data_IF_509122197513
#
_entry.id   IF_509122197513
#
_cell.length_a   1.000
_cell.length_b   1.000
_cell.length_c   1.000
_cell.angle_alpha   90.00
_cell.angle_beta   90.00
_cell.angle_gamma   90.00
#
_symmetry.space_group_name_H-M   'P 1'
#
loop_
_entity.id
_entity.type
_entity.pdbx_description
1 polymer ?
#
# COMPACT_ATOMS: atom_id res chain seq x y z
N UNK A 1 3.87 -31.55 -14.23
CA UNK A 1 2.66 -31.27 -14.89
C UNK A 1 1.71 -32.32 -14.47
N UNK A 2 0.13 -32.35 -14.65
CA UNK A 2 -0.41 -32.66 -14.16
C UNK A 2 -0.87 -33.95 -15.10
N UNK A 3 -0.77 -35.44 -14.87
CA UNK A 3 -1.18 -36.74 -16.17
C UNK A 3 -0.82 -36.39 -17.40
N UNK A 4 0.91 -35.94 -17.46
CA UNK A 4 1.21 -36.22 -18.83
C UNK A 4 1.79 -37.50 -18.99
N UNK A 5 1.62 -37.99 -17.82
CA UNK A 5 1.90 -39.95 -18.49
C UNK A 5 0.62 -40.68 -19.85
N UNK A 6 -0.55 -39.71 -19.19
CA UNK A 6 -1.88 -40.28 -20.04
C UNK A 6 -1.76 -39.20 -20.89
N UNK A 7 -1.07 -38.07 -21.69
CA UNK A 7 -0.37 -38.00 -22.95
C UNK A 7 0.45 -39.00 -23.71
N UNK A 8 1.30 -39.33 -23.04
CA UNK A 8 2.70 -40.17 -23.51
C UNK A 8 1.95 -41.07 -23.92
N UNK A 9 0.75 -42.00 -22.98
CA UNK A 9 0.11 -43.40 -23.28
C UNK A 9 -0.65 -43.42 -24.78
N UNK A 10 -1.81 -41.67 -24.85
CA UNK A 10 -2.46 -42.00 -25.52
C UNK A 10 -1.96 -41.78 -27.18
N UNK A 11 -1.33 -40.55 -26.91
CA UNK A 11 -0.59 -39.74 -28.50
C UNK A 11 0.68 -40.03 -28.44
N UNK A 12 1.28 -40.55 -27.42
CA UNK A 12 3.10 -41.65 -27.80
C UNK A 12 4.04 -40.02 -27.52
N UNK A 13 5.02 -40.91 -27.44
CA UNK A 13 6.00 -40.09 -27.33
C UNK A 13 6.27 -38.44 -28.09
N UNK A 14 6.45 -38.38 -28.64
CA UNK A 14 6.69 -37.04 -29.99
C UNK A 14 5.19 -35.86 -29.53
N UNK A 15 4.01 -36.50 -29.16
CA UNK A 15 3.30 -35.62 -28.58
C UNK A 15 3.42 -34.86 -27.06
N UNK A 16 3.44 -36.18 -26.64
CA UNK A 16 4.56 -35.75 -24.98
C UNK A 16 5.83 -34.75 -24.91
N UNK A 17 6.99 -34.98 -25.54
CA UNK A 17 8.07 -34.15 -26.21
C UNK A 17 7.35 -32.54 -26.62
N UNK A 18 6.22 -32.30 -26.89
CA UNK A 18 5.69 -31.45 -28.19
C UNK A 18 4.83 -30.49 -26.73
N UNK A 19 3.99 -31.41 -26.00
CA UNK A 19 3.46 -30.70 -24.60
C UNK A 19 4.71 -29.90 -23.83
N UNK A 20 5.85 -30.92 -23.45
CA UNK A 20 6.36 -29.88 -22.80
C UNK A 20 6.90 -28.77 -23.23
N UNK A 21 7.49 -28.76 -24.41
CA UNK A 21 8.19 -27.62 -25.21
C UNK A 21 6.91 -26.62 -25.48
N UNK A 22 5.50 -26.83 -25.05
CA UNK A 22 4.72 -25.94 -25.66
C UNK A 22 4.57 -25.05 -24.40
N UNK A 23 4.79 -26.29 -23.13
CA UNK A 23 4.46 -26.09 -21.73
C UNK A 23 5.93 -25.12 -20.94
N UNK A 24 7.03 -25.37 -21.44
CA UNK A 24 8.35 -24.86 -21.43
C UNK A 24 8.14 -23.07 -21.86
N UNK A 25 7.58 -23.13 -23.35
CA UNK A 25 7.44 -21.93 -23.58
C UNK A 25 7.14 -20.54 -22.99
N UNK A 26 5.62 -21.29 -22.06
CA UNK A 26 4.39 -20.51 -21.80
C UNK A 26 5.05 -19.88 -20.36
N UNK A 27 5.38 -21.55 -19.89
CA UNK A 27 6.56 -20.80 -18.65
C UNK A 27 7.20 -19.56 -18.41
N UNK A 28 7.82 -19.67 -19.32
CA UNK A 28 9.07 -19.14 -19.53
C UNK A 28 8.62 -17.87 -19.90
N UNK A 29 7.63 -17.69 -21.22
CA UNK A 29 6.79 -16.27 -21.27
C UNK A 29 6.18 -15.23 -20.69
N UNK A 30 5.95 -16.45 -19.37
CA UNK A 30 5.49 -15.42 -18.68
C UNK A 30 5.83 -14.62 -17.21
N UNK A 31 7.37 -15.29 -17.01
CA UNK A 31 8.21 -15.12 -15.95
C UNK A 31 9.19 -13.73 -16.19
N UNK A 32 9.47 -13.38 -15.29
CA UNK A 32 9.77 -11.67 -15.09
C UNK A 32 11.43 -12.15 -14.93
N UNK A 33 12.23 -10.81 -15.47
CA UNK A 33 13.06 -11.38 -16.52
C UNK A 33 14.92 -11.73 -14.96
N UNK A 34 14.57 -11.57 -14.46
CA UNK A 34 14.97 -11.75 -12.57
C UNK A 34 14.79 -13.28 -12.41
N UNK A 35 13.68 -13.94 -12.72
CA UNK A 35 13.52 -15.44 -12.18
C UNK A 35 14.02 -16.49 -13.13
N UNK A 36 14.25 -17.38 -12.77
CA UNK A 36 14.84 -18.45 -13.59
C UNK A 36 13.79 -19.75 -13.71
N UNK A 37 13.75 -20.00 -15.29
CA UNK A 37 12.88 -21.61 -14.90
C UNK A 37 14.26 -22.67 -15.19
N UNK A 38 14.14 -23.64 -14.35
CA UNK A 38 14.76 -24.59 -14.70
C UNK A 38 13.70 -26.25 -15.10
N UNK A 39 13.95 -27.38 -16.06
CA UNK A 39 13.33 -28.40 -15.97
C UNK A 39 14.17 -29.20 -15.08
N UNK A 40 13.64 -30.15 -13.96
CA UNK A 40 14.64 -30.91 -12.80
C UNK A 40 14.11 -32.42 -13.71
N UNK A 41 13.50 -32.64 -14.41
CA UNK A 41 13.20 -34.10 -15.20
C UNK A 41 11.86 -34.56 -15.25
N UNK A 42 11.75 -35.06 -16.61
CA UNK A 42 10.11 -35.86 -16.43
C UNK A 42 9.28 -34.94 -17.27
N UNK A 43 8.36 -34.72 -16.18
CA UNK A 43 7.34 -33.38 -16.92
C UNK A 43 7.43 -32.52 -15.30
N UNK A 44 8.85 -32.25 -14.89
CA UNK A 44 8.85 -31.52 -13.15
C UNK A 44 10.05 -30.16 -14.00
N UNK A 45 9.31 -29.39 -13.52
CA UNK A 45 9.90 -27.88 -14.00
C UNK A 45 9.99 -27.33 -12.48
N UNK A 46 11.37 -26.14 -12.42
CA UNK A 46 11.38 -25.85 -10.69
C UNK A 46 11.80 -24.12 -11.59
N UNK A 47 10.70 -23.24 -10.62
CA UNK A 47 10.80 -21.69 -10.94
C UNK A 47 11.65 -20.88 -9.25
N UNK A 48 12.84 -20.23 -9.91
CA UNK A 48 13.22 -19.83 -9.30
C UNK A 48 12.95 -17.94 -8.53
N UNK A 49 12.37 -17.67 -7.68
CA UNK A 49 12.22 -15.86 -8.11
C UNK A 49 12.89 -15.66 -6.71
N UNK A 50 13.89 -14.87 -7.32
CA UNK A 50 14.73 -13.83 -6.38
C UNK A 50 14.58 -13.06 -5.81
N UNK A 51 15.02 -12.53 -4.56
CA UNK A 51 14.79 -11.29 -3.72
C UNK A 51 13.19 -10.83 -3.78
N UNK A 52 12.23 -11.79 -3.26
CA UNK A 52 10.84 -11.51 -2.86
C UNK A 52 11.06 -10.19 -1.58
N UNK A 53 10.34 -9.10 -2.08
CA UNK A 53 9.59 -8.16 -0.95
C UNK A 53 8.68 -8.87 0.07
N UNK A 54 7.75 -9.56 -0.90
CA UNK A 54 6.36 -10.69 -0.14
C UNK A 54 6.55 -11.98 -0.32
N UNK A 55 6.03 -12.74 0.11
CA UNK A 55 5.32 -14.21 0.15
C UNK A 55 4.24 -13.94 -1.15
N UNK A 56 3.52 -12.83 -1.09
CA UNK A 56 3.10 -12.80 -2.66
C UNK A 56 3.40 -12.71 -3.99
N UNK A 57 4.57 -12.15 -3.89
CA UNK A 57 5.51 -12.03 -4.97
C UNK A 57 5.83 -13.18 -5.73
N UNK A 58 5.86 -14.85 -5.09
CA UNK A 58 5.31 -15.75 -5.22
C UNK A 58 4.68 -16.70 -5.61
N UNK A 59 3.44 -16.11 -4.73
CA UNK A 59 1.93 -16.69 -5.43
C UNK A 59 1.83 -16.08 -7.02
N UNK A 60 1.71 -14.20 -6.81
CA UNK A 60 1.43 -13.99 -8.15
C UNK A 60 2.40 -14.46 -9.19
N UNK A 61 3.45 -14.73 -8.96
CA UNK A 61 4.04 -15.84 -10.10
C UNK A 61 3.61 -17.46 -10.05
N UNK A 62 3.12 -18.31 -9.32
CA UNK A 62 2.68 -18.91 -9.26
C UNK A 62 0.90 -19.21 -9.93
N UNK A 63 0.26 -17.95 -9.76
CA UNK A 63 -1.00 -17.66 -10.68
C UNK A 63 -0.83 -17.44 -12.20
N UNK A 64 0.37 -16.77 -12.24
CA UNK A 64 0.84 -16.66 -13.46
C UNK A 64 1.30 -17.44 -14.46
N UNK A 65 1.63 -18.21 -14.25
CA UNK A 65 2.19 -19.90 -14.26
C UNK A 65 1.24 -20.83 -14.47
N UNK A 66 0.18 -20.72 -13.27
CA UNK A 66 -1.17 -21.85 -13.94
C UNK A 66 -2.12 -21.09 -14.71
N UNK A 67 -2.26 -19.54 -14.68
CA UNK A 67 -2.87 -19.54 -15.61
C UNK A 67 -2.09 -19.88 -17.38
N UNK A 68 -1.14 -19.14 -17.47
CA UNK A 68 -0.49 -19.81 -18.68
C UNK A 68 -0.51 -21.25 -18.90
N UNK A 69 -0.53 -22.05 -17.88
CA UNK A 69 -0.49 -23.30 -18.39
C UNK A 69 -2.03 -24.00 -18.90
N UNK A 70 -2.94 -23.30 -18.30
CA UNK A 70 -4.33 -23.95 -18.29
C UNK A 70 -4.74 -23.35 -19.69
N UNK A 71 -3.80 -22.54 -20.48
CA UNK A 71 -4.35 -22.33 -21.98
C UNK A 71 -4.52 -23.51 -22.35
N UNK A 72 -5.88 -23.60 -23.37
CA UNK A 72 -5.65 -25.14 -24.50
C UNK A 72 -4.64 -24.59 -25.78
N UNK A 73 -4.37 -25.79 -26.31
CA UNK A 73 -3.70 -25.91 -27.60
C UNK A 73 -3.95 -27.10 -28.50
N UNK A 74 -3.61 -27.29 -29.53
CA UNK A 74 -3.89 -28.47 -30.45
C UNK A 74 -2.44 -29.37 -30.92
N UNK A 75 -2.54 -30.14 -30.56
CA UNK A 75 -1.46 -31.27 -31.04
C UNK A 75 -1.44 -32.01 -32.19
N UNK A 76 -1.25 -32.39 -33.05
CA UNK A 76 -1.73 -33.83 -33.69
C UNK A 76 -3.47 -33.74 -33.99
N UNK A 77 -3.73 -32.45 -34.40
CA UNK A 77 -5.02 -32.54 -34.50
C UNK A 77 -6.26 -32.83 -32.93
N UNK A 78 -5.58 -32.79 -32.17
CA UNK A 78 -6.12 -32.47 -30.62
C UNK A 78 -5.69 -31.42 -30.03
N UNK A 79 -7.40 -31.41 -29.19
CA UNK A 79 -7.42 -30.34 -28.18
C UNK A 79 -6.84 -30.65 -26.98
N UNK A 80 -5.70 -30.16 -26.28
CA UNK A 80 -5.26 -30.57 -24.98
C UNK A 80 -5.27 -29.31 -24.20
N UNK A 81 -5.46 -29.65 -22.65
CA UNK A 81 -5.81 -28.33 -21.83
C UNK A 81 -5.03 -29.13 -20.40
N UNK A 82 -3.52 -28.92 -20.82
CA UNK A 82 -2.78 -29.32 -19.32
C UNK A 82 -3.31 -28.54 -17.94
N UNK A 83 -3.06 -29.36 -17.01
CA UNK A 83 -2.84 -28.40 -16.00
C UNK A 83 -2.00 -29.03 -15.23
N UNK A 84 -1.08 -27.76 -14.35
CA UNK A 84 -0.02 -28.04 -13.43
C UNK A 84 -0.37 -27.73 -11.52
N UNK A 85 -0.27 -29.08 -11.28
CA UNK A 85 0.31 -28.31 -9.82
C UNK A 85 1.43 -28.15 -9.34
N UNK A 86 1.86 -27.03 -7.99
CA UNK A 86 2.61 -26.49 -8.27
C UNK A 86 3.05 -26.53 -6.29
N UNK A 87 4.10 -26.90 -6.16
CA UNK A 87 4.94 -26.20 -5.07
C UNK A 87 5.52 -25.37 -4.46
N UNK A 88 5.24 -24.70 -3.51
CA UNK A 88 5.95 -23.17 -3.29
C UNK A 88 6.56 -23.70 -1.89
N UNK A 89 8.02 -23.22 -1.83
CA UNK A 89 8.68 -22.91 -0.35
C UNK A 89 9.55 -21.58 -0.65
N UNK A 90 9.59 -21.31 0.22
CA UNK A 90 10.13 -20.10 0.63
C UNK A 90 11.18 -19.62 1.32
N UNK A 91 12.60 -19.45 0.97
CA UNK A 91 14.38 -19.10 1.92
C UNK A 91 14.09 -18.24 2.86
N UNK A 92 14.06 -18.63 4.40
CA UNK A 92 14.28 -18.05 5.20
C UNK A 92 15.63 -17.49 5.77
N UNK A 93 16.33 -17.47 4.11
CA UNK A 93 17.85 -16.77 4.27
C UNK A 93 19.03 -17.64 5.31
N UNK A 94 18.43 -18.86 6.20
CA UNK A 94 19.09 -19.85 6.21
C UNK A 94 19.00 -21.27 5.53
N UNK A 95 18.05 -21.49 5.00
CA UNK A 95 17.80 -22.52 3.92
C UNK A 95 18.64 -22.98 2.77
N UNK A 96 19.23 -24.08 3.01
CA UNK A 96 19.47 -24.70 1.65
C UNK A 96 18.90 -24.79 0.68
N UNK A 97 19.56 -25.30 -0.93
CA UNK A 97 18.91 -25.38 -2.10
C UNK A 97 18.30 -26.94 -1.56
N UNK A 98 19.12 -27.92 -1.34
CA UNK A 98 18.10 -29.48 -0.96
C UNK A 98 16.92 -29.13 -0.40
N UNK A 99 17.38 -28.34 1.08
CA UNK A 99 16.12 -28.01 2.36
C UNK A 99 14.98 -27.37 1.37
N UNK A 100 14.74 -26.56 0.42
CA UNK A 100 13.87 -25.78 -0.42
C UNK A 100 13.27 -26.57 -1.26
N UNK A 101 14.20 -27.49 -2.04
CA UNK A 101 13.68 -28.44 -3.04
C UNK A 101 12.88 -29.48 -1.82
N UNK A 102 12.91 -29.81 -1.24
CA UNK A 102 12.47 -31.49 -0.36
C UNK A 102 10.68 -30.42 0.18
N UNK A 103 11.18 -29.43 0.39
CA UNK A 103 10.06 -28.45 1.09
C UNK A 103 8.94 -28.32 0.15
N UNK A 104 9.65 -27.72 -1.10
CA UNK A 104 8.92 -27.71 -2.92
C UNK A 104 7.81 -28.89 -3.06
N UNK A 105 8.62 -30.00 -2.95
CA UNK A 105 8.36 -31.31 -3.15
C UNK A 105 7.13 -31.72 -1.95
N UNK A 106 7.25 -31.39 -0.92
CA UNK A 106 5.90 -31.43 0.05
C UNK A 106 4.99 -30.85 -0.29
N UNK A 107 5.25 -29.60 -0.47
CA UNK A 107 4.28 -28.87 -1.05
C UNK A 107 3.11 -29.12 -2.31
N UNK A 108 3.97 -29.48 -3.22
CA UNK A 108 3.91 -30.34 -4.61
C UNK A 108 2.68 -31.58 -4.18
N UNK A 109 3.09 -32.10 -3.30
CA UNK A 109 2.45 -33.27 -2.83
C UNK A 109 0.69 -33.04 -2.09
N UNK A 110 1.13 -32.10 -1.79
CA UNK A 110 -0.63 -31.64 -1.45
C UNK A 110 -1.20 -30.69 -2.42
N UNK A 111 -0.76 -30.15 -3.39
CA UNK A 111 -0.79 -29.23 -4.17
C UNK A 111 -2.11 -30.71 -5.13
N UNK A 112 -0.95 -31.41 -5.53
CA UNK A 112 -1.68 -32.84 -5.94
C UNK A 112 -2.84 -33.85 -4.97
N UNK A 113 -2.71 -33.92 -4.17
CA UNK A 113 -3.64 -34.77 -2.95
C UNK A 113 -5.45 -34.36 -3.34
N UNK A 114 -4.89 -32.41 -3.10
CA UNK A 114 -5.56 -31.66 -3.13
C UNK A 114 -6.87 -31.32 -4.06
N UNK A 115 -6.33 -32.05 -5.09
CA UNK A 115 -7.30 -32.47 -6.05
C UNK A 115 -6.55 -32.25 -7.62
N UNK A 116 -5.74 -31.64 -7.69
CA UNK A 116 -4.51 -31.03 -8.96
C UNK A 116 -4.92 -29.70 -9.42
N UNK A 117 -3.95 -29.65 -10.30
CA UNK A 117 -4.13 -28.20 -10.65
C UNK A 117 -4.49 -26.88 -10.08
N UNK A 118 -3.49 -26.68 -9.01
CA UNK A 118 -3.24 -25.61 -7.92
C UNK A 118 -2.03 -25.51 -7.21
N UNK A 119 -1.60 -24.48 -7.04
CA UNK A 119 -0.70 -24.45 -6.17
C UNK A 119 -0.94 -24.85 -4.10
N UNK A 120 -0.10 -24.82 -3.51
CA UNK A 120 0.27 -24.68 -2.72
C UNK A 120 1.53 -24.52 -2.00
N UNK A 121 1.16 -23.61 -1.31
CA UNK A 121 2.98 -23.21 0.30
C UNK A 121 3.24 -24.42 0.83
N UNK A 122 3.94 -24.75 1.03
CA UNK A 122 4.60 -25.55 2.18
C UNK A 122 4.51 -25.32 3.60
N UNK A 123 4.97 -23.71 3.95
CA UNK A 123 4.19 -23.31 5.43
C UNK A 123 2.22 -22.72 5.02
N UNK A 124 2.38 -24.13 6.40
CA UNK A 124 0.53 -23.80 6.49
C UNK A 124 0.09 -22.40 6.73
N UNK A 125 0.87 -21.58 7.49
CA UNK A 125 0.66 -20.36 7.94
C UNK A 125 0.44 -19.19 6.98
N UNK A 126 2.20 -19.44 5.91
CA UNK A 126 1.85 -19.03 5.10
C UNK A 126 0.81 -18.86 3.91
N UNK A 127 0.37 -20.28 4.05
CA UNK A 127 -0.50 -20.43 3.14
C UNK A 127 -2.25 -19.97 3.04
N UNK A 128 -2.10 -20.02 5.13
CA UNK A 128 -3.41 -19.04 5.42
C UNK A 128 -3.03 -17.30 5.14
N UNK A 129 -2.04 -16.64 5.41
CA UNK A 129 -2.17 -15.56 5.29
C UNK A 129 -2.00 -15.67 4.04
N UNK A 130 -1.65 -15.88 2.78
CA UNK A 130 -2.19 -15.61 1.72
C UNK A 130 -3.41 -15.96 1.08
N UNK A 131 -4.13 -16.65 1.54
CA UNK A 131 -6.06 -17.42 1.65
C UNK A 131 -6.19 -15.46 2.35
N UNK A 132 -5.79 -15.21 3.08
CA UNK A 132 -6.44 -13.85 3.92
C UNK A 132 -6.38 -13.38 3.61
N UNK A 133 -5.46 -12.73 2.78
CA UNK A 133 -5.55 -11.55 1.69
C UNK A 133 -5.49 -11.27 0.41
N UNK A 134 -6.01 -12.38 -0.11
CA UNK A 134 -6.86 -12.84 -1.52
C UNK A 134 -8.50 -12.26 -0.68
N UNK A 135 -9.30 -12.81 0.43
CA UNK A 135 -10.39 -12.46 0.68
C UNK A 135 -10.34 -11.25 1.40
N UNK A 136 -9.29 -10.51 2.03
CA UNK A 136 -9.24 -9.30 2.47
C UNK A 136 -9.23 -8.50 0.94
N UNK A 137 -8.17 -8.47 0.17
CA UNK A 137 -8.52 -7.89 -1.10
C UNK A 137 -9.82 -7.67 -1.68
N UNK A 138 -10.37 -8.70 -1.94
CA UNK A 138 -12.15 -9.25 -2.36
C UNK A 138 -13.12 -8.52 -1.29
N UNK A 139 -12.85 -8.64 -0.05
CA UNK A 139 -13.48 -7.47 1.08
C UNK A 139 -13.50 -6.28 0.77
N UNK A 140 -12.49 -5.48 0.48
CA UNK A 140 -11.96 -4.09 0.20
C UNK A 140 -12.72 -3.57 -0.99
N UNK A 141 -12.92 -4.27 -2.36
CA UNK A 141 -13.31 -3.94 -3.18
C UNK A 141 -15.30 -4.32 -3.05
N UNK A 142 -15.61 -5.14 -2.59
CA UNK A 142 -17.10 -5.03 -2.10
C UNK A 142 -17.06 -3.94 -1.53
N UNK A 143 -16.48 -3.90 0.04
CA UNK A 143 -16.69 -2.68 1.07
C UNK A 143 -16.56 -1.43 0.12
N UNK A 144 -16.20 -1.11 -1.01
CA UNK A 144 -16.08 0.34 -1.81
C UNK A 144 -17.23 0.31 -2.31
N UNK A 145 -17.90 -0.73 -3.09
CA UNK A 145 -19.19 -0.84 -3.85
C UNK A 145 -20.26 -0.33 -2.48
N UNK A 146 -19.88 -0.78 -1.47
CA UNK A 146 -21.03 -1.24 -0.60
C UNK A 146 -21.29 0.01 0.47
N UNK A 147 -19.95 1.14 0.01
CA UNK A 147 -20.19 2.52 0.92
C UNK A 147 -19.48 1.91 2.62
N UNK A 148 -18.94 0.95 2.58
CA UNK A 148 -18.33 0.62 3.94
C UNK A 148 -17.25 1.25 4.63
N UNK A 149 -16.94 2.00 3.84
CA UNK A 149 -15.49 3.19 3.90
C UNK A 149 -15.84 4.52 4.53
N UNK A 150 -15.41 5.22 5.90
CA UNK A 150 -16.13 6.63 5.80
C UNK A 150 -14.58 7.09 6.63
N UNK A 151 -15.09 8.27 6.28
CA UNK A 151 -13.74 9.44 6.72
C UNK A 151 -14.29 9.50 9.05
N UNK A 152 -13.45 9.67 9.51
CA UNK A 152 -13.37 10.31 10.51
C UNK A 152 -12.55 11.58 11.01
N UNK A 153 -12.46 12.69 11.79
CA UNK A 153 -11.85 13.52 11.54
C UNK A 153 -10.78 13.82 12.83
N UNK A 154 -9.66 13.67 12.69
CA UNK A 154 -8.61 14.29 13.86
C UNK A 154 -8.68 15.64 14.04
N UNK A 155 -8.55 16.37 14.95
CA UNK A 155 -8.67 17.86 15.41
C UNK A 155 -7.01 18.43 15.26
N UNK A 156 -6.38 19.67 14.43
CA UNK A 156 -5.64 19.76 14.56
C UNK A 156 -5.42 20.86 15.14
N UNK A 157 -4.50 21.57 15.90
CA UNK A 157 -4.88 22.53 16.69
C UNK A 157 -3.69 23.65 16.76
N UNK A 158 -3.71 24.98 16.76
CA UNK A 158 -2.87 26.21 17.67
C UNK A 158 -2.29 26.01 18.64
N UNK A 159 -1.00 25.61 18.84
CA UNK A 159 -0.47 24.86 20.24
C UNK A 159 -0.33 26.03 20.87
N UNK A 160 -0.53 27.22 21.16
CA UNK A 160 -0.63 28.14 21.70
C UNK A 160 -1.83 28.57 22.60
N UNK A 161 -3.03 28.26 22.03
CA UNK A 161 -4.12 28.25 22.74
C UNK A 161 -5.23 27.30 22.50
N UNK A 162 -4.60 26.45 22.08
CA UNK A 162 -5.39 24.64 21.72
C UNK A 162 -6.36 25.54 21.00
N UNK A 163 -6.85 26.35 20.40
CA UNK A 163 -8.02 26.30 18.80
C UNK A 163 -7.51 25.31 18.26
N UNK A 164 -8.73 25.17 17.33
CA UNK A 164 -8.80 24.07 16.13
C UNK A 164 -8.66 24.94 15.41
N UNK A 165 -8.01 24.62 14.52
CA UNK A 165 -7.68 25.28 13.32
C UNK A 165 -8.09 24.43 11.63
N UNK A 166 -8.64 23.14 11.99
CA UNK A 166 -8.79 22.32 10.73
C UNK A 166 -8.61 20.98 11.48
N UNK A 167 -8.34 19.77 10.29
CA UNK A 167 -8.79 18.09 10.83
C UNK A 167 -8.31 18.15 9.66
N UNK A 168 -7.55 16.88 10.23
CA UNK A 168 -6.79 15.43 8.98
C UNK A 168 -8.13 14.39 8.92
N UNK A 169 -8.86 13.99 8.09
CA UNK A 169 -9.23 12.95 7.31
C UNK A 169 -8.72 11.38 7.68
N UNK A 170 -8.96 10.71 8.67
CA UNK A 170 -8.77 9.19 8.25
C UNK A 170 -9.31 8.38 8.19
N UNK A 171 -9.48 7.35 7.26
CA UNK A 171 -10.03 6.35 6.96
C UNK A 171 -10.16 5.18 7.83
N UNK A 172 -11.77 4.51 7.84
CA UNK A 172 -12.11 3.39 9.09
C UNK A 172 -12.76 2.72 7.65
N UNK A 173 -13.28 1.28 8.42
CA UNK A 173 -13.51 0.64 7.35
C UNK A 173 -14.91 0.02 8.36
N UNK A 174 -16.11 -0.26 8.14
CA UNK A 174 -16.78 -0.80 8.74
C UNK A 174 -17.46 -2.03 8.02
N UNK A 175 -16.43 -3.16 8.69
CA UNK A 175 -17.01 -4.11 8.11
C UNK A 175 -18.12 -5.06 8.24
N UNK A 176 -19.07 -5.63 7.44
CA UNK A 176 -20.45 -6.15 7.91
C UNK A 176 -20.13 -7.58 9.45
N UNK A 177 -19.10 -7.99 9.24
CA UNK A 177 -18.80 -9.43 9.64
C UNK A 177 -18.00 -8.69 11.08
N UNK A 178 -16.54 -8.12 10.33
CA UNK A 178 -15.77 -7.90 11.14
C UNK A 178 -15.72 -6.65 12.00
N UNK A 179 -17.02 -6.13 12.12
CA UNK A 179 -16.81 -4.40 12.62
C UNK A 179 -15.78 -3.55 12.14
N UNK A 180 -15.12 -2.74 12.94
CA UNK A 180 -14.50 -1.54 12.52
C UNK A 180 -13.04 -2.27 12.65
N UNK A 181 -12.73 -2.29 11.41
CA UNK A 181 -11.54 -2.98 11.00
C UNK A 181 -10.16 -2.10 10.96
N UNK A 182 -9.02 -1.97 11.31
CA UNK A 182 -7.63 -1.04 11.22
C UNK A 182 -7.35 -1.19 10.04
N UNK A 183 -7.33 0.53 10.42
CA UNK A 183 -6.42 0.93 8.52
C UNK A 183 -5.17 0.14 8.35
N UNK A 184 -4.13 -0.26 9.58
CA UNK A 184 -3.24 -1.14 9.39
C UNK A 184 -3.07 -1.96 8.63
N UNK A 185 -4.90 -2.96 9.06
CA UNK A 185 -4.66 -4.39 8.63
C UNK A 185 -5.35 -4.13 7.15
N UNK A 186 -6.08 -3.08 6.15
CA UNK A 186 -6.55 -2.88 5.17
C UNK A 186 -5.40 -2.24 4.39
N UNK A 187 -5.51 -1.33 4.48
CA UNK A 187 -4.49 0.15 3.80
C UNK A 187 -2.87 -0.98 3.01
N UNK A 188 -2.49 -1.42 3.32
CA UNK A 188 -1.35 -2.56 2.91
C UNK A 188 -1.70 -3.29 1.53
N UNK A 189 -2.87 -3.47 2.07
CA UNK A 189 -3.80 -4.43 1.06
C UNK A 189 -4.33 -3.81 -0.48
N UNK A 190 -4.77 -2.80 0.83
CA UNK A 190 -5.45 -1.65 -0.79
C UNK A 190 -4.35 -0.96 -2.04
N UNK A 191 -3.17 -0.53 -1.08
CA UNK A 191 -2.22 -0.29 -1.76
C UNK A 191 -1.67 -1.54 -2.58
N UNK A 192 -1.47 -2.35 -2.35
CA UNK A 192 -0.75 -3.36 -3.29
C UNK A 192 -1.74 -3.70 -4.29
N UNK A 193 -2.89 -3.51 -4.22
CA UNK A 193 -3.73 -4.41 -5.05
C UNK A 193 -4.43 -3.06 -5.72
N UNK A 194 -3.99 -1.44 -5.81
CA UNK A 194 -4.31 -0.62 -6.67
C UNK A 194 -5.47 0.34 -6.17
N UNK A 195 -6.47 -0.88 -5.13
CA UNK A 195 -8.04 -0.43 -4.65
C UNK A 195 -7.74 0.92 -3.89
N UNK A 196 -6.62 1.22 -3.08
CA UNK A 196 -6.11 2.93 -2.65
C UNK A 196 -6.80 4.04 -3.51
N UNK A 197 -6.40 3.74 -4.81
CA UNK A 197 -6.89 4.75 -5.47
C UNK A 197 -8.55 5.04 -5.46
N UNK A 198 -9.61 3.60 -5.50
CA UNK A 198 -11.22 3.94 -5.50
C UNK A 198 -11.09 4.43 -4.09
N UNK A 199 -10.36 4.06 -2.95
CA UNK A 199 -10.52 4.22 -1.63
C UNK A 199 -10.46 5.78 -1.10
N UNK A 200 -9.06 6.05 -1.90
CA UNK A 200 -8.96 8.09 -1.67
C UNK A 200 -10.10 8.37 -2.10
N UNK A 201 -10.60 8.22 -3.41
CA UNK A 201 -11.70 9.17 -4.33
C UNK A 201 -12.54 8.98 -3.30
N UNK A 202 -13.36 7.85 -2.89
CA UNK A 202 -14.29 7.76 -1.79
C UNK A 202 -14.15 8.67 -0.51
N UNK A 203 -12.71 8.29 -0.16
CA UNK A 203 -12.39 9.62 1.18
C UNK A 203 -12.79 11.30 0.80
N UNK A 204 -12.24 11.27 -0.15
CA UNK A 204 -12.07 12.84 -1.13
C UNK A 204 -13.27 13.48 -0.97
N UNK A 205 -14.20 12.40 -1.72
CA UNK A 205 -16.06 12.68 -1.49
C UNK A 205 -16.38 13.10 -0.14
N UNK A 206 -16.34 12.47 0.57
CA UNK A 206 -16.59 12.44 1.64
C UNK A 206 -16.57 13.73 2.35
N UNK A 207 -14.89 14.11 2.56
CA UNK A 207 -13.94 15.29 2.74
C UNK A 207 -15.10 16.30 2.56
N UNK A 208 -15.20 16.39 0.62
CA UNK A 208 -15.81 17.74 0.47
C UNK A 208 -17.08 17.64 0.76
N UNK A 209 -18.09 16.89 0.79
CA UNK A 209 -19.29 16.91 1.11
C UNK A 209 -19.45 17.49 2.42
N UNK A 210 -18.68 16.97 3.43
CA UNK A 210 -18.62 17.70 5.07
C UNK A 210 -17.86 19.25 4.48
N UNK A 211 -16.90 19.56 3.79
CA UNK A 211 -16.59 21.29 3.50
C UNK A 211 -17.90 21.56 3.04
N UNK A 212 -18.72 21.32 1.95
CA UNK A 212 -19.63 22.01 1.74
C UNK A 212 -20.69 22.02 2.38
N UNK A 213 -21.24 21.34 3.29
CA UNK A 213 -22.22 20.83 4.17
C UNK A 213 -22.00 22.10 5.82
N UNK A 214 -20.40 22.50 5.65
CA UNK A 214 -19.72 23.13 7.29
C UNK A 214 -18.93 23.80 6.56
N UNK A 215 -19.27 25.22 6.13
CA UNK A 215 -18.23 26.68 6.49
C UNK A 215 -17.67 26.97 6.89
N UNK A 216 -18.05 26.23 8.45
CA UNK A 216 -17.21 26.96 9.60
C UNK A 216 -15.75 26.02 10.05
N UNK A 217 -15.69 24.97 9.07
CA UNK A 217 -14.30 24.50 9.22
C UNK A 217 -13.38 25.11 8.50
N UNK A 218 -12.32 24.73 9.47
CA UNK A 218 -10.82 24.79 8.62
C UNK A 218 -10.47 23.99 7.72
N UNK A 219 -9.26 24.04 7.14
CA UNK A 219 -8.76 23.18 6.22
C UNK A 219 -8.62 21.85 6.73
N UNK A 220 -9.15 20.54 5.73
CA UNK A 220 -9.47 19.38 6.21
C UNK A 220 -8.01 18.57 5.16
N UNK A 221 -6.96 17.67 6.05
CA UNK A 221 -5.96 17.07 5.53
C UNK A 221 -7.03 15.40 4.87
N UNK A 222 -6.33 15.48 3.75
CA UNK A 222 -6.29 14.21 3.33
C UNK A 222 -5.25 13.31 3.19
N UNK A 223 -4.68 11.95 3.39
CA UNK A 223 -3.78 11.36 3.23
C UNK A 223 -3.96 10.58 1.79
N UNK A 224 -2.41 10.49 0.73
CA UNK A 224 -2.68 10.36 -0.62
C UNK A 224 -1.11 9.30 -0.58
N UNK A 225 -1.70 8.25 -1.39
CA UNK A 225 -0.08 7.10 -1.44
C UNK A 225 0.49 7.63 -2.45
N UNK A 226 1.62 6.60 -2.50
CA UNK A 226 2.45 6.52 -3.85
C UNK A 226 1.71 5.88 -4.77
N UNK A 227 0.70 5.36 -5.34
CA UNK A 227 -0.04 4.71 -5.59
C UNK A 227 -1.03 5.32 -6.69
N UNK A 228 -1.71 6.71 -5.72
CA UNK A 228 -2.48 7.93 -6.34
C UNK A 228 -2.04 8.95 -6.87
N UNK A 229 -0.51 9.31 -6.67
CA UNK A 229 0.50 10.47 -6.87
C UNK A 229 0.58 9.71 -8.35
N UNK A 230 1.22 8.16 -8.41
CA UNK A 230 1.91 7.57 -9.68
C UNK A 230 0.32 7.86 -10.78
N UNK A 231 -0.45 7.47 -10.55
CA UNK A 231 -2.12 7.87 -11.17
C UNK A 231 -1.88 8.73 -12.32
N UNK A 232 -2.43 8.25 -13.25
CA UNK A 232 -2.44 9.59 -14.56
C UNK A 232 -4.22 10.11 -13.82
N UNK A 233 -3.96 11.29 -14.45
CA UNK A 233 -4.67 12.78 -14.17
C UNK A 233 -5.28 12.98 -12.74
N UNK A 234 -4.60 12.24 -11.44
CA UNK A 234 -4.70 12.53 -10.13
C UNK A 234 -5.00 13.97 -9.99
N UNK A 235 -4.19 14.76 -10.17
CA UNK A 235 -4.36 16.02 -9.70
C UNK A 235 -5.85 16.80 -10.15
N UNK A 236 -6.17 16.64 -11.74
CA UNK A 236 -6.98 16.97 -12.49
C UNK A 236 -8.60 16.10 -11.63
N UNK A 237 -8.14 15.07 -11.42
CA UNK A 237 -8.92 13.76 -10.45
C UNK A 237 -9.59 14.74 -9.28
N UNK A 238 -8.84 15.51 -8.44
CA UNK A 238 -9.29 16.10 -7.33
C UNK A 238 -9.55 17.52 -7.84
N UNK A 239 -9.34 18.43 -8.38
CA UNK A 239 -9.61 19.49 -9.16
C UNK A 239 -11.06 19.61 -9.40
N UNK A 240 -11.69 17.90 -10.04
CA UNK A 240 -12.81 18.03 -10.49
C UNK A 240 -13.55 17.63 -9.25
N UNK A 241 -13.20 17.51 -8.42
CA UNK A 241 -14.09 16.26 -7.18
C UNK A 241 -14.17 17.85 -6.83
N UNK A 242 -13.19 18.66 -6.07
CA UNK A 242 -13.36 19.75 -5.58
C UNK A 242 -14.12 20.40 -6.18
N UNK A 243 -14.66 20.92 -7.71
CA UNK A 243 -15.52 22.04 -8.46
C UNK A 243 -16.94 21.23 -8.34
N UNK A 244 -17.30 19.68 -8.27
CA UNK A 244 -18.16 19.21 -8.17
C UNK A 244 -19.46 19.47 -6.62
N UNK A 245 -18.39 19.78 -5.93
CA UNK A 245 -18.54 19.97 -4.51
C UNK A 245 -18.70 21.64 -4.15
N UNK A 246 -18.27 22.33 -4.77
CA UNK A 246 -17.98 23.96 -4.60
C UNK A 246 -17.09 24.28 -3.05
N UNK A 247 -16.33 23.02 -3.11
CA UNK A 247 -15.22 23.41 -1.96
C UNK A 247 -13.54 24.38 -2.92
N UNK A 248 -13.25 25.13 -1.84
CA UNK A 248 -12.21 26.18 -2.39
C UNK A 248 -10.96 25.06 -2.34
N UNK A 249 -10.03 25.02 -3.30
CA UNK A 249 -8.68 24.69 -2.99
C UNK A 249 -8.02 25.03 -1.83
N UNK A 250 -8.34 25.84 -1.03
CA UNK A 250 -7.74 26.59 0.09
C UNK A 250 -8.19 25.46 1.35
N UNK A 251 -9.72 25.22 1.33
CA UNK A 251 -10.30 24.18 1.88
C UNK A 251 -9.64 22.89 2.68
N UNK A 252 -8.74 22.40 1.51
CA UNK A 252 -8.24 21.19 1.28
C UNK A 252 -6.36 21.03 1.18
N UNK A 253 -6.05 20.08 1.90
CA UNK A 253 -4.67 19.87 2.10
C UNK A 253 -4.62 18.48 1.80
N UNK A 254 -3.24 17.92 1.09
CA UNK A 254 -2.87 16.97 0.36
C UNK A 254 -1.70 16.40 1.47
N UNK A 255 -1.63 15.25 2.27
CA UNK A 255 -0.34 14.99 2.66
C UNK A 255 -0.10 13.87 1.97
N UNK A 256 1.30 13.37 2.07
CA UNK A 256 2.13 12.51 1.06
C UNK A 256 3.49 12.27 1.71
N UNK A 257 3.74 10.75 2.00
CA UNK A 257 5.01 10.70 2.70
C UNK A 257 5.98 10.89 2.02
N UNK A 258 7.13 11.35 2.64
CA UNK A 258 7.96 11.84 2.18
C UNK A 258 8.89 9.90 1.21
N UNK A 259 8.48 9.20 1.18
CA UNK A 259 9.21 8.01 0.62
C UNK A 259 8.17 8.44 -0.68
N UNK A 260 6.95 8.05 -0.55
CA UNK A 260 5.75 8.11 -1.73
C UNK A 260 6.21 9.16 -2.53
N UNK A 261 6.78 10.18 -2.10
CA UNK A 261 7.01 11.75 -2.91
C UNK A 261 8.58 11.29 -3.64
N UNK A 262 9.50 10.72 -2.69
CA UNK A 262 10.99 10.34 -3.63
C UNK A 262 10.85 9.32 -4.47
N UNK A 263 9.97 8.59 -4.40
CA UNK A 263 9.26 7.45 -6.04
C UNK A 263 8.70 8.20 -6.71
N UNK A 264 8.29 9.37 -6.74
CA UNK A 264 7.25 9.98 -8.19
C UNK A 264 7.92 11.19 -8.82
N UNK A 265 9.45 11.60 -8.05
CA UNK A 265 9.75 13.15 -8.14
C UNK A 265 9.59 13.87 -9.41
N UNK A 266 9.91 12.52 -10.40
CA UNK A 266 10.23 13.08 -12.55
C UNK A 266 8.82 13.08 -12.50
N UNK A 267 7.86 12.09 -11.88
CA UNK A 267 6.15 12.07 -12.81
C UNK A 267 5.52 12.87 -12.10
N UNK A 268 5.25 13.30 -10.77
CA UNK A 268 4.44 14.06 -10.31
C UNK A 268 4.53 15.33 -9.63
N UNK A 269 6.07 15.95 -9.68
CA UNK A 269 6.47 17.34 -9.73
C UNK A 269 5.62 18.69 -9.88
N UNK A 270 5.17 18.37 -11.45
CA UNK A 270 4.29 19.29 -11.62
C UNK A 270 2.71 19.21 -11.72
N UNK A 271 2.32 18.20 -11.43
CA UNK A 271 1.03 17.67 -10.58
C UNK A 271 0.84 18.47 -9.11
N UNK A 272 1.66 18.41 -7.91
CA UNK A 272 1.78 19.52 -7.19
C UNK A 272 1.98 20.63 -6.93
N UNK A 273 2.62 21.28 -8.10
CA UNK A 273 3.01 22.58 -8.16
C UNK A 273 1.78 23.16 -8.71
N UNK A 274 0.56 22.46 -9.67
CA UNK A 274 -0.84 22.81 -10.24
C UNK A 274 -1.02 22.96 -9.08
N UNK A 275 -1.61 22.10 -8.37
CA UNK A 275 -2.49 21.89 -6.75
C UNK A 275 -1.87 23.21 -6.58
N UNK A 276 -0.90 23.29 -5.69
CA UNK A 276 -0.65 24.44 -4.65
C UNK A 276 -0.97 26.20 -5.37
N UNK A 277 -0.86 25.88 -6.90
CA UNK A 277 -0.68 27.62 -7.33
C UNK A 277 -2.09 27.91 -7.58
N UNK A 278 -3.04 26.67 -7.16
CA UNK A 278 -4.28 26.72 -7.11
C UNK A 278 -4.91 27.04 -5.71
N UNK A 279 -4.40 26.71 -4.82
CA UNK A 279 -4.36 26.70 -3.46
C UNK A 279 -3.89 25.75 -2.33
N UNK A 280 -4.02 24.86 -3.01
CA UNK A 280 -4.29 23.27 -2.22
C UNK A 280 -3.22 23.15 -0.96
N UNK A 281 -3.63 22.88 0.01
CA UNK A 281 -2.32 22.58 0.61
C UNK A 281 -1.25 21.52 0.72
N UNK A 282 0.00 21.54 0.38
CA UNK A 282 0.87 20.40 0.30
C UNK A 282 1.87 19.98 1.39
N UNK A 283 1.51 18.97 1.97
CA UNK A 283 2.25 19.00 3.50
C UNK A 283 3.11 17.35 3.06
N UNK A 284 4.34 17.40 3.94
CA UNK A 284 5.03 16.11 3.65
C UNK A 284 4.97 15.49 5.39
N UNK A 285 4.47 14.41 4.70
CA UNK A 285 4.05 13.25 6.18
C UNK A 285 5.09 12.31 6.80
N UNK A 286 5.34 12.20 7.79
CA UNK A 286 6.03 10.80 8.39
C UNK A 286 7.35 11.83 8.56
N UNK A 287 7.82 12.82 8.32
CA UNK A 287 9.24 13.34 8.43
C UNK A 287 10.17 13.21 9.51
N UNK A 288 11.25 12.70 8.99
CA UNK A 288 11.91 11.89 10.02
C UNK A 288 12.55 10.93 9.76
N UNK A 289 11.28 9.82 9.40
CA UNK A 289 11.56 8.38 10.04
C UNK A 289 12.62 7.41 8.60
N UNK A 290 13.20 8.42 7.72
CA UNK A 290 13.61 7.67 6.62
C UNK A 290 14.58 8.57 6.10
N UNK A 291 14.86 8.44 4.79
CA UNK A 291 16.29 8.56 4.04
C UNK A 291 15.88 10.46 4.07
N UNK A 292 15.67 11.32 5.09
CA UNK A 292 15.25 13.00 5.45
C UNK A 292 16.06 13.64 3.80
N UNK A 293 15.66 13.86 3.22
CA UNK A 293 16.60 14.33 1.81
C UNK A 293 15.96 15.86 2.33
N UNK A 294 16.58 16.61 2.85
CA UNK A 294 16.18 18.27 2.70
C UNK A 294 16.68 18.63 1.42
N UNK A 295 17.03 17.90 0.56
CA UNK A 295 16.98 18.62 -1.02
C UNK A 295 15.53 18.08 -1.73
N UNK A 296 14.78 17.28 -0.37
CA UNK A 296 12.79 17.22 -1.21
C UNK A 296 12.23 18.19 -1.06
N UNK A 297 12.76 19.33 0.51
CA UNK A 297 11.56 20.34 0.60
C UNK A 297 12.08 21.37 -0.04
N UNK A 298 13.30 21.48 -0.51
CA UNK A 298 13.32 23.08 -1.94
C UNK A 298 12.94 22.25 -3.14
N UNK A 299 12.92 21.19 -3.45
CA UNK A 299 12.42 20.91 -5.07
C UNK A 299 11.08 20.74 -5.22
N UNK A 300 10.24 20.17 -4.08
CA UNK A 300 9.27 20.67 -4.30
C UNK A 300 7.93 21.76 -3.36
N UNK A 301 6.86 21.86 -4.40
CA UNK A 301 5.71 22.54 -3.82
C UNK A 301 5.12 22.76 -2.67
N UNK A 302 6.00 22.57 -1.10
CA UNK A 302 5.57 21.95 0.05
C UNK A 302 5.05 23.03 1.15
N UNK A 303 4.02 22.94 1.94
CA UNK A 303 3.73 24.46 2.05
C UNK A 303 3.44 24.27 3.52
N UNK A 304 4.10 22.69 3.88
CA UNK A 304 3.63 22.25 5.76
C UNK A 304 4.60 21.03 5.65
N UNK A 305 5.01 20.78 6.59
CA UNK A 305 6.09 19.42 7.40
C UNK A 305 5.18 19.19 8.67
N UNK A 306 4.76 17.36 8.68
CA UNK A 306 4.72 16.96 9.52
C UNK A 306 5.69 16.28 10.36
N UNK A 307 5.86 16.38 11.84
CA UNK A 307 6.31 15.66 12.72
C UNK A 307 5.87 14.06 12.99
N UNK A 308 6.73 13.41 12.39
CA UNK A 308 6.17 11.79 13.09
C UNK A 308 5.60 11.64 14.91
N UNK A 309 4.93 10.89 14.46
CA UNK A 309 4.59 10.51 16.29
C UNK A 309 5.65 9.90 16.88
N UNK A 310 6.80 8.71 16.14
CA UNK A 310 8.07 8.33 16.94
C UNK A 310 8.90 9.04 17.37
N UNK A 311 8.70 11.02 16.99
CA UNK A 311 9.76 11.47 17.24
C UNK A 311 9.27 12.35 18.29
N UNK A 312 7.78 12.39 18.60
CA UNK A 312 6.81 13.15 19.51
C UNK A 312 7.13 11.87 20.94
N UNK A 313 6.55 10.88 20.63
CA UNK A 313 7.05 9.72 21.81
C UNK A 313 8.05 10.07 22.29
N UNK A 314 8.75 10.10 21.82
CA UNK A 314 10.31 10.00 22.15
C UNK A 314 11.02 11.12 22.49
N UNK A 315 9.85 12.29 23.36
CA UNK A 315 10.15 13.80 23.94
C UNK A 315 10.81 13.49 25.63
N UNK A 316 11.42 14.18 25.96
CA UNK A 316 11.58 13.90 27.16
C UNK A 316 11.44 15.40 27.63
N UNK A 317 11.44 15.52 29.27
CA UNK A 317 11.75 16.71 30.06
C UNK A 317 12.78 17.32 30.22
N UNK A 318 13.68 16.74 29.61
CA UNK A 318 14.80 16.76 29.92
C UNK A 318 15.65 17.29 28.75
N UNK A 319 17.32 17.55 27.89
CA UNK A 319 17.86 17.73 26.78
C UNK A 319 18.05 16.42 26.66
N UNK A 320 17.36 16.13 25.12
CA UNK A 320 18.11 14.74 24.68
C UNK A 320 17.95 14.70 23.25
N UNK A 321 18.34 14.05 22.50
CA UNK A 321 18.85 14.08 21.15
C UNK A 321 16.82 13.94 20.01
N UNK A 322 16.20 13.46 20.72
CA UNK A 322 15.04 13.58 20.48
C UNK A 322 14.35 15.20 20.46
N UNK A 323 14.85 15.83 21.19
CA UNK A 323 14.08 17.14 21.71
C UNK A 323 14.75 17.88 20.80
N UNK A 324 16.40 17.72 20.67
CA UNK A 324 16.89 18.61 19.49
C UNK A 324 16.62 18.24 18.36
N UNK A 325 16.32 17.18 17.88
CA UNK A 325 16.12 16.52 16.67
C UNK A 325 14.67 17.70 16.24
N UNK A 326 13.80 17.41 16.97
CA UNK A 326 12.41 18.34 16.92
C UNK A 326 12.40 19.36 16.83
N UNK A 327 13.43 20.15 17.70
CA UNK A 327 13.73 21.64 17.68
C UNK A 327 14.42 21.74 16.53
N UNK A 328 15.17 20.80 15.84
CA UNK A 328 15.96 20.98 14.43
C UNK A 328 14.66 20.98 13.25
N UNK A 329 14.18 19.86 13.36
CA UNK A 329 12.62 19.83 12.35
C UNK A 329 12.45 21.39 12.39
N UNK A 330 11.48 22.00 13.77
CA UNK A 330 10.82 23.18 13.14
C UNK A 330 11.46 24.18 13.04
N UNK A 331 12.83 24.41 13.11
CA UNK A 331 13.70 25.20 12.97
C UNK A 331 13.87 25.19 11.16
N UNK A 332 13.76 24.11 10.78
CA UNK A 332 13.74 24.38 9.36
C UNK A 332 12.13 24.21 8.68
N UNK A 333 11.03 24.08 9.45
CA UNK A 333 9.92 24.19 8.45
C UNK A 333 10.18 26.13 8.93
N UNK A 334 10.56 26.47 9.93
CA UNK A 334 10.34 27.77 9.90
C UNK A 334 11.63 28.71 8.51
N UNK A 335 12.44 28.19 8.78
CA UNK A 335 13.44 28.66 7.88
C UNK A 335 13.11 28.55 5.90
N UNK A 336 12.01 27.67 6.03
CA UNK A 336 11.10 27.33 4.30
C UNK A 336 10.02 28.27 4.62
N UNK A 337 9.30 28.81 5.07
CA UNK A 337 8.08 29.03 5.89
C UNK A 337 7.41 28.53 5.41
N UNK A 338 7.48 27.14 6.01
CA UNK A 338 6.82 26.13 6.31
C UNK A 338 5.61 26.29 7.34
N UNK A 339 4.71 25.71 7.49
CA UNK A 339 4.02 24.98 8.33
C UNK A 339 4.45 23.48 8.77
N UNK A 340 5.08 24.02 10.43
CA UNK A 340 5.11 23.00 11.35
C UNK A 340 4.24 22.47 12.30
N UNK A 341 3.94 20.99 11.76
CA UNK A 341 2.83 20.15 12.70
C UNK A 341 3.33 19.12 13.37
N UNK A 342 3.23 18.95 14.84
CA UNK A 342 4.00 18.10 15.27
C UNK A 342 2.75 17.08 15.69
N UNK A 343 2.83 15.23 15.54
CA UNK A 343 1.82 14.50 15.74
C UNK A 343 2.34 13.79 16.91
N UNK A 344 0.92 13.16 16.93
CA UNK A 344 1.01 12.13 18.30
C UNK A 344 1.30 12.39 19.29
N UNK A 345 0.48 13.72 20.40
CA UNK A 345 0.63 14.21 20.80
C UNK A 345 -0.23 13.98 22.14
N UNK A 346 0.33 13.43 22.90
CA UNK A 346 -0.43 12.62 24.27
C UNK A 346 -0.58 13.15 25.56
N UNK A 347 0.58 14.09 25.85
CA UNK A 347 0.43 14.83 27.18
C UNK A 347 0.85 15.96 26.79
N UNK A 348 0.47 16.65 28.50
CA UNK A 348 0.97 17.63 28.50
C UNK A 348 2.44 17.84 28.45
N UNK A 349 3.07 16.77 29.00
CA UNK A 349 4.82 17.40 28.95
C UNK A 349 5.26 17.27 27.32
N UNK A 350 4.89 16.81 26.62
CA UNK A 350 5.01 16.51 24.98
C UNK A 350 4.59 18.00 24.41
N UNK A 351 3.21 18.41 24.90
CA UNK A 351 2.82 19.72 24.17
C UNK A 351 3.50 20.77 25.03
N UNK A 352 4.06 21.10 25.95
CA UNK A 352 5.12 21.85 26.82
C UNK A 352 6.10 22.10 26.37
N UNK A 353 6.74 20.97 25.70
CA UNK A 353 8.27 20.98 25.08
C UNK A 353 7.92 21.19 23.47
N UNK A 354 7.02 21.02 22.69
CA UNK A 354 6.82 21.62 21.56
C UNK A 354 7.05 23.10 21.48
N UNK A 355 5.34 23.36 22.36
CA UNK A 355 5.39 25.02 22.36
C UNK A 355 6.42 25.53 22.61
N UNK A 356 7.73 24.91 23.85
CA UNK A 356 9.02 25.61 24.01
C UNK A 356 10.20 25.88 22.93
N UNK A 357 10.02 24.49 22.61
CA UNK A 357 10.57 24.63 21.18
C UNK A 357 10.17 25.17 20.07
N UNK A 358 8.93 26.31 19.99
CA UNK A 358 8.55 27.41 19.01
C UNK A 358 7.56 26.31 17.68
N UNK A 359 6.89 25.17 17.97
CA UNK A 359 5.84 24.65 17.24
C UNK A 359 4.56 25.29 17.45
N UNK A 360 4.10 25.62 16.24
CA UNK A 360 2.69 26.23 15.87
C UNK A 360 1.51 26.07 16.50
N UNK A 361 1.36 24.43 15.04
CA UNK A 361 0.77 23.67 15.01
C UNK A 361 0.90 22.47 16.02
N UNK A 362 -0.50 21.45 16.42
CA UNK A 362 -0.04 19.73 16.51
C UNK A 362 -1.16 19.43 16.47
N UNK A 363 -1.18 18.05 16.46
CA UNK A 363 -2.15 16.88 16.51
C UNK A 363 -2.26 15.90 17.51
N UNK A 364 -2.99 15.33 18.19
CA UNK A 364 -2.87 14.22 19.02
C UNK A 364 -3.95 13.79 20.24
N UNK A 365 -3.97 12.91 20.63
CA UNK A 365 -5.05 12.72 21.67
C UNK A 365 -5.20 13.38 22.65
N UNK A 366 -4.40 14.01 23.13
CA UNK A 366 -4.09 15.00 24.13
C UNK A 366 -5.53 16.22 23.69
N UNK A 367 -5.74 16.56 22.08
CA UNK A 367 -6.54 17.66 21.73
C UNK A 367 -7.58 16.43 21.22
N UNK A 368 -7.75 15.96 20.76
CA UNK A 368 -8.95 15.16 20.42
C UNK A 368 -8.17 13.76 19.59
N UNK A 369 -9.83 12.59 20.02
CA UNK A 369 -9.35 11.33 19.09
C UNK A 369 -9.97 11.37 17.56
N UNK A 370 -9.16 10.79 16.80
CA UNK A 370 -10.21 10.55 15.44
C UNK A 370 -11.52 10.18 15.65
N UNK A 371 -12.99 11.11 15.33
CA UNK A 371 -14.16 10.82 15.46
C UNK A 371 -14.69 11.32 14.46
N UNK A 372 -16.19 11.26 14.30
CA UNK A 372 -16.71 11.63 13.16
C UNK A 372 -16.71 12.72 14.03
N UNK A 373 -17.24 14.09 12.77
CA UNK A 373 -17.49 15.63 13.30
C UNK A 373 -19.04 15.46 14.23
N UNK A 374 -18.62 16.05 15.33
CA UNK A 374 -19.94 16.35 16.09
C UNK A 374 -21.57 16.88 15.14
N UNK A 375 -22.49 16.80 15.17
CA UNK A 375 -23.65 16.87 14.56
C UNK A 375 -24.04 18.10 15.23
N UNK A 376 -24.42 19.51 14.52
CA UNK A 376 -24.35 20.60 15.46
C UNK A 376 -25.70 20.74 16.29
#
# INVERSE_FOLDING_TARGET
>A
LDNFKVVNDSLGHIAGDQVLTEVSRRIAGCLHPRERLGRFGGDEFVVIVPEIDDVMDVERTAERIDAAIRQDFEIQGHRIVPTGSIGIAVSDGSSTADGLLRDTDAALFQAKSAGRGRWHFFDQEMHARAIDRLTLESEIRRGLDAGEFFAVYQPVVRLRDRSVIGYEALVRWQHPVRGLVSPADFLPVAEESGLIVGLGQQVLEQVCATLRDRHDLGPISVNVSAVQLASRDWAQGLLRTLDAYSVKPEQVVVEVTETAVLSQLDSTGDDLFNLRDLGVGVHVDDFGTGFSSISLLRDLPVTGLKLDRSFVQSLTSDDSQANALSAGVVGLAHGLHLRGIAEGIETEQQWATLLAQGWEYGQGYLFGRPEPLPDH
#
